data_IF_123200915549
#
_entry.id   IF_123200915549
#
_cell.length_a   1.000
_cell.length_b   1.000
_cell.length_c   1.000
_cell.angle_alpha   90.00
_cell.angle_beta   90.00
_cell.angle_gamma   90.00
#
_symmetry.space_group_name_H-M   'P 1'
#
loop_
_entity.id
_entity.type
_entity.pdbx_description
1 polymer ?
#
# COMPACT_ATOMS: atom_id res chain seq x y z
N UNK A 1 16.21 26.45 -21.36
CA UNK A 1 16.93 25.21 -20.85
C UNK A 1 18.04 24.48 -22.02
N UNK A 2 19.49 25.03 -21.83
CA UNK A 2 20.36 24.59 -22.99
C UNK A 2 21.10 23.38 -22.08
N UNK A 3 21.02 22.82 -21.11
CA UNK A 3 21.93 21.61 -20.71
C UNK A 3 21.91 20.32 -20.90
N UNK A 4 20.09 20.17 -21.41
CA UNK A 4 19.69 18.54 -21.86
C UNK A 4 20.37 18.24 -23.54
N UNK A 5 20.57 19.03 -24.25
CA UNK A 5 21.02 19.14 -25.86
C UNK A 5 22.35 18.69 -25.59
N UNK A 6 23.27 19.28 -24.96
CA UNK A 6 24.54 19.13 -24.99
C UNK A 6 24.89 17.49 -24.65
N UNK A 7 24.12 17.40 -23.80
CA UNK A 7 24.37 15.67 -22.84
C UNK A 7 23.61 14.56 -24.41
N UNK A 8 22.63 14.94 -24.84
CA UNK A 8 21.96 13.88 -26.12
C UNK A 8 22.88 14.07 -27.62
N UNK A 9 23.71 15.01 -28.12
CA UNK A 9 24.60 15.53 -28.73
C UNK A 9 25.97 14.33 -28.34
N UNK A 10 26.49 14.61 -26.96
CA UNK A 10 27.54 13.44 -26.87
C UNK A 10 27.36 11.93 -26.26
N UNK A 11 26.11 11.40 -26.51
CA UNK A 11 25.69 10.08 -26.31
C UNK A 11 24.93 9.57 -27.08
N UNK A 12 24.96 10.27 -28.20
CA UNK A 12 24.57 9.45 -29.78
C UNK A 12 25.03 8.63 -30.63
N UNK A 13 26.46 9.10 -30.65
CA UNK A 13 27.30 8.25 -31.49
C UNK A 13 27.47 6.73 -30.90
N UNK A 14 27.72 6.90 -29.90
CA UNK A 14 28.32 6.24 -28.91
C UNK A 14 27.20 4.53 -28.41
N UNK A 15 26.06 4.94 -28.20
CA UNK A 15 24.60 4.39 -27.50
C UNK A 15 23.57 3.92 -28.27
N UNK A 16 23.91 4.05 -29.15
CA UNK A 16 22.62 3.69 -30.49
C UNK A 16 21.26 4.19 -29.89
N UNK A 17 20.77 5.18 -29.05
CA UNK A 17 19.85 5.82 -27.94
C UNK A 17 18.70 5.20 -28.89
N UNK A 18 18.71 5.90 -30.33
CA UNK A 18 17.44 5.63 -31.48
C UNK A 18 17.09 4.76 -31.88
N UNK A 19 18.28 3.87 -31.52
CA UNK A 19 17.95 1.93 -31.87
C UNK A 19 17.31 1.43 -30.86
N UNK A 20 17.40 2.03 -29.45
CA UNK A 20 16.97 1.48 -28.41
C UNK A 20 15.80 1.61 -28.34
N UNK A 21 15.22 3.01 -28.60
CA UNK A 21 14.30 3.77 -28.58
C UNK A 21 12.98 3.10 -29.68
N UNK A 22 13.36 1.93 -30.04
CA UNK A 22 12.50 1.31 -31.35
C UNK A 22 11.53 0.14 -30.88
N UNK A 23 11.85 -0.39 -29.56
CA UNK A 23 11.11 -0.96 -28.51
C UNK A 23 10.65 -0.41 -26.91
N UNK A 24 10.55 1.32 -27.47
CA UNK A 24 9.90 1.70 -26.09
C UNK A 24 8.61 0.61 -26.35
N UNK A 25 8.31 0.33 -25.31
CA UNK A 25 7.18 -0.33 -25.18
C UNK A 25 5.67 0.92 -24.79
N UNK A 26 4.63 1.01 -25.93
CA UNK A 26 3.83 2.29 -26.31
C UNK A 26 2.98 2.25 -25.10
N UNK A 27 2.73 0.60 -24.70
CA UNK A 27 1.58 0.98 -23.33
C UNK A 27 1.65 1.30 -22.39
N UNK A 28 2.50 1.56 -21.89
CA UNK A 28 3.71 1.85 -20.31
C UNK A 28 4.42 3.68 -20.32
N UNK A 29 4.40 4.15 -20.66
CA UNK A 29 5.79 5.30 -21.32
C UNK A 29 6.01 5.80 -19.39
N UNK A 30 6.01 5.32 -18.30
CA UNK A 30 6.46 5.27 -17.14
C UNK A 30 7.31 4.39 -16.94
N UNK A 31 7.42 3.22 -17.35
CA UNK A 31 7.84 1.99 -17.32
C UNK A 31 8.89 2.09 -18.04
N UNK A 32 8.67 2.82 -19.43
CA UNK A 32 9.96 3.19 -20.38
C UNK A 32 10.93 3.82 -19.93
N UNK A 33 10.19 5.27 -19.33
CA UNK A 33 11.23 5.63 -18.54
C UNK A 33 12.17 5.38 -17.68
N UNK A 34 11.53 4.74 -16.87
CA UNK A 34 11.96 3.49 -15.52
C UNK A 34 13.29 3.06 -15.90
N UNK A 35 12.73 1.89 -17.68
CA UNK A 35 13.72 1.16 -17.91
C UNK A 35 14.88 1.87 -18.59
N UNK A 36 14.54 2.62 -19.09
CA UNK A 36 15.94 3.84 -19.26
C UNK A 36 16.63 4.68 -18.42
N UNK A 37 16.25 5.09 -17.30
CA UNK A 37 17.09 5.08 -16.54
C UNK A 37 17.84 4.47 -15.90
N UNK A 38 17.09 2.73 -15.66
CA UNK A 38 18.52 1.70 -15.48
C UNK A 38 19.17 1.58 -15.62
N UNK A 39 18.44 1.34 -17.50
CA UNK A 39 19.64 1.72 -18.28
C UNK A 39 20.70 2.19 -18.39
N UNK A 40 20.94 3.02 -18.45
CA UNK A 40 21.69 4.76 -18.47
C UNK A 40 22.86 3.93 -17.11
N UNK A 41 21.73 3.42 -16.19
CA UNK A 41 22.82 3.00 -14.61
C UNK A 41 24.03 2.07 -14.84
N UNK A 42 23.55 1.26 -15.74
CA UNK A 42 24.28 -0.01 -16.42
C UNK A 42 24.76 0.10 -16.95
N UNK A 43 24.86 1.14 -17.99
CA UNK A 43 25.43 1.65 -18.92
C UNK A 43 27.01 2.38 -18.16
N UNK A 44 26.70 3.49 -17.23
CA UNK A 44 27.71 4.34 -16.73
C UNK A 44 28.49 3.01 -15.94
N UNK A 45 28.32 1.70 -15.49
CA UNK A 45 29.14 0.98 -14.72
C UNK A 45 30.42 0.27 -16.13
N UNK A 46 29.64 0.53 -17.02
CA UNK A 46 30.65 -0.21 -18.21
C UNK A 46 31.16 0.50 -19.32
N UNK A 47 30.85 2.03 -19.10
CA UNK A 47 31.75 2.64 -19.79
C UNK A 47 32.05 4.04 -18.80
N UNK A 48 33.65 3.48 -18.52
CA UNK A 48 34.14 4.62 -17.16
C UNK A 48 34.43 6.01 -17.65
N UNK A 49 34.42 6.08 -19.23
CA UNK A 49 34.96 7.54 -19.95
C UNK A 49 33.47 8.45 -19.68
N UNK A 50 32.45 7.62 -19.54
CA UNK A 50 30.83 8.63 -19.70
C UNK A 50 30.25 8.44 -18.67
N UNK A 51 30.59 7.85 -17.44
CA UNK A 51 29.65 7.47 -16.63
C UNK A 51 29.46 8.29 -15.70
N UNK A 52 29.90 9.39 -15.71
CA UNK A 52 29.75 10.95 -14.85
C UNK A 52 28.34 11.20 -15.24
N UNK A 53 28.64 11.31 -17.34
CA UNK A 53 27.11 11.83 -17.89
C UNK A 53 25.98 10.95 -17.59
N UNK A 54 26.54 9.90 -18.13
CA UNK A 54 25.23 9.03 -17.78
C UNK A 54 24.69 8.56 -16.77
N UNK A 55 25.21 8.84 -15.19
CA UNK A 55 24.71 8.50 -14.32
C UNK A 55 23.92 10.25 -13.85
N UNK A 56 24.39 11.03 -14.38
CA UNK A 56 23.92 12.69 -14.30
C UNK A 56 22.39 12.27 -15.43
N UNK A 57 22.45 11.87 -16.40
CA UNK A 57 21.15 11.23 -17.20
C UNK A 57 20.48 10.83 -16.33
N UNK A 58 20.88 9.11 -16.01
CA UNK A 58 20.00 8.41 -15.02
C UNK A 58 19.27 8.96 -13.57
N UNK A 59 19.93 9.75 -13.27
CA UNK A 59 19.57 10.81 -12.47
C UNK A 59 18.38 11.69 -12.32
N UNK A 60 18.44 12.48 -13.39
CA UNK A 60 17.43 13.51 -14.05
C UNK A 60 16.15 12.94 -14.83
N UNK A 61 16.12 11.38 -15.00
CA UNK A 61 15.34 10.71 -15.64
C UNK A 61 14.69 10.02 -14.58
N UNK A 62 14.84 9.50 -13.59
CA UNK A 62 14.66 8.89 -12.50
C UNK A 62 13.94 9.76 -11.47
N UNK A 63 14.42 11.52 -11.48
CA UNK A 63 13.84 12.57 -10.74
C UNK A 63 14.43 11.99 -8.87
N UNK A 64 16.09 12.03 -8.98
CA UNK A 64 16.84 12.01 -8.20
C UNK A 64 18.13 12.29 -8.41
N UNK A 65 18.94 12.11 -7.31
CA UNK A 65 19.98 12.72 -6.82
C UNK A 65 20.86 11.41 -7.34
N UNK A 66 21.82 11.84 -8.09
CA UNK A 66 23.55 10.64 -8.35
C UNK A 66 23.34 9.91 -6.93
N UNK A 67 23.61 10.40 -5.80
CA UNK A 67 23.94 9.75 -4.77
C UNK A 67 22.70 8.37 -4.21
N UNK A 68 21.40 8.92 -4.88
CA UNK A 68 20.14 8.07 -4.51
C UNK A 68 20.09 7.44 -5.75
N UNK A 69 21.13 7.35 -6.70
CA UNK A 69 20.60 6.34 -7.79
C UNK A 69 20.75 5.08 -7.91
N UNK A 70 21.68 4.42 -6.73
CA UNK A 70 21.82 2.77 -6.48
C UNK A 70 20.74 2.60 -5.34
N UNK A 71 20.33 3.74 -4.47
CA UNK A 71 19.23 3.24 -3.83
C UNK A 71 17.59 2.78 -4.75
N UNK A 72 17.36 4.12 -5.81
CA UNK A 72 16.32 4.04 -6.56
C UNK A 72 16.52 2.96 -7.49
N UNK A 73 17.52 2.39 -7.58
CA UNK A 73 17.79 1.38 -8.83
C UNK A 73 17.19 0.02 -7.90
N UNK A 74 17.52 -0.15 -6.98
CA UNK A 74 17.32 -0.95 -6.04
C UNK A 74 15.65 -1.53 -5.95
N UNK A 75 15.12 0.16 -5.42
CA UNK A 75 14.07 0.27 -5.26
C UNK A 75 13.23 -0.29 -6.50
N UNK A 76 13.23 0.07 -7.49
CA UNK A 76 12.77 0.08 -8.91
C UNK A 76 12.96 -1.62 -9.09
N UNK A 77 13.93 -2.42 -9.21
CA UNK A 77 14.03 -4.01 -9.39
C UNK A 77 13.23 -4.52 -8.45
N UNK A 78 12.81 -4.26 -6.85
CA UNK A 78 11.76 -4.63 -6.22
C UNK A 78 10.66 -4.38 -6.55
N UNK A 79 10.44 -3.57 -7.46
CA UNK A 79 8.93 -2.76 -8.19
C UNK A 79 7.98 -3.64 -9.12
N UNK A 80 8.92 -4.00 -9.94
CA UNK A 80 7.77 -5.95 -10.89
C UNK A 80 7.44 -6.97 -9.60
N UNK A 81 8.25 -7.09 -8.81
CA UNK A 81 8.06 -8.47 -8.31
C UNK A 81 7.14 -7.95 -6.92
N UNK A 82 7.24 -6.54 -6.35
CA UNK A 82 6.08 -6.31 -5.76
C UNK A 82 4.60 -5.97 -6.20
N UNK A 83 4.63 -5.45 -7.61
CA UNK A 83 3.35 -4.95 -8.43
C UNK A 83 2.57 -6.90 -8.46
N UNK A 84 3.93 -7.69 -8.67
CA UNK A 84 3.49 -9.01 -8.92
C UNK A 84 2.75 -9.72 -7.65
N UNK A 85 3.07 -9.75 -7.09
CA UNK A 85 2.79 -10.38 -5.63
C UNK A 85 1.25 -8.97 -5.23
N UNK A 86 0.99 -7.55 -4.78
CA UNK A 86 -0.24 -6.98 -4.91
C UNK A 86 -1.02 -7.57 -6.17
N UNK A 87 -0.80 -8.03 -6.85
CA UNK A 87 -1.92 -8.10 -8.32
C UNK A 87 -2.31 -10.10 -7.74
N UNK A 88 -1.98 -10.63 -6.99
CA UNK A 88 -2.08 -11.76 -6.48
C UNK A 88 -2.95 -11.59 -4.92
N UNK A 89 -3.18 -10.77 -4.28
CA UNK A 89 -3.69 -10.60 -3.21
C UNK A 89 -5.09 -11.31 -2.98
N UNK A 90 -5.67 -11.55 -2.52
CA UNK A 90 -6.94 -12.70 -1.89
C UNK A 90 -7.92 -11.82 -0.57
N UNK A 91 -7.01 -11.32 0.32
CA UNK A 91 -7.09 -11.32 1.65
C UNK A 91 -6.18 -9.61 2.00
N UNK A 92 -7.13 -9.13 2.92
CA UNK A 92 -6.34 -7.88 3.69
C UNK A 92 -5.37 -8.19 4.19
N UNK A 93 -4.92 -9.48 5.11
CA UNK A 93 -4.29 -9.71 5.62
C UNK A 93 -2.73 -9.64 5.06
N UNK A 94 -3.04 -10.10 3.45
CA UNK A 94 -1.91 -10.37 2.84
C UNK A 94 -1.84 -8.96 1.77
N UNK A 95 -2.19 -8.23 2.20
CA UNK A 95 -2.66 -6.82 1.87
C UNK A 95 -1.47 -5.92 2.67
N UNK A 96 -1.86 -6.05 4.09
CA UNK A 96 -1.02 -5.58 5.17
C UNK A 96 0.24 -6.06 5.04
N UNK A 97 0.30 -7.25 4.93
CA UNK A 97 1.48 -7.96 4.84
C UNK A 97 2.66 -7.56 3.71
N UNK A 98 2.11 -7.22 2.54
CA UNK A 98 3.12 -6.72 1.72
C UNK A 98 3.08 -5.41 1.86
N UNK A 99 2.49 -4.50 2.19
CA UNK A 99 2.25 -3.15 2.31
C UNK A 99 3.62 -2.84 3.82
N UNK A 100 3.46 -3.58 4.69
CA UNK A 100 4.87 -3.89 5.17
C UNK A 100 6.40 -3.99 4.66
N UNK A 101 5.98 -5.37 4.33
CA UNK A 101 7.32 -5.59 3.02
C UNK A 101 7.99 -4.80 2.24
N UNK A 102 6.97 -4.13 1.58
CA UNK A 102 7.60 -2.72 0.91
C UNK A 102 7.18 -1.53 1.31
N UNK A 103 7.24 -1.25 1.79
CA UNK A 103 6.76 0.35 3.09
C UNK A 103 7.69 1.75 2.08
N UNK A 104 8.78 0.93 1.59
CA UNK A 104 9.91 2.22 0.79
C UNK A 104 9.29 2.55 -0.49
N UNK A 105 8.76 1.40 -0.97
CA UNK A 105 8.06 1.83 -2.70
C UNK A 105 6.41 1.82 -2.79
N UNK A 106 5.85 1.98 -1.48
CA UNK A 106 4.17 1.78 -1.24
C UNK A 106 3.53 2.89 -2.74
N UNK A 107 4.21 3.91 -2.90
CA UNK A 107 3.55 4.78 -3.53
C UNK A 107 3.71 4.92 -4.88
N UNK A 108 5.31 4.62 -5.40
CA UNK A 108 5.64 3.80 -6.18
C UNK A 108 4.49 2.92 -7.33
N UNK A 109 4.42 1.47 -6.33
CA UNK A 109 3.72 0.43 -5.85
C UNK A 109 1.96 0.77 -6.72
N UNK A 110 1.58 2.13 -5.54
CA UNK A 110 -0.15 2.32 -6.16
C UNK A 110 -0.21 2.86 -7.49
N UNK A 111 0.77 3.77 -7.54
CA UNK A 111 0.21 4.05 -9.27
C UNK A 111 1.15 3.28 -10.16
N UNK A 112 1.51 2.23 -10.21
CA UNK A 112 1.52 1.40 -11.30
C UNK A 112 0.47 0.46 -11.37
N UNK A 113 -0.15 -0.27 -10.27
CA UNK A 113 -1.15 -0.77 -10.14
C UNK A 113 -2.88 0.01 -10.89
N UNK A 114 -2.99 -1.15 -11.86
CA UNK A 114 -3.88 -0.76 -12.87
C UNK A 114 -5.32 -0.13 -12.18
N UNK A 115 -6.46 0.47 -12.16
CA UNK A 115 -7.56 0.91 -11.71
C UNK A 115 -8.31 -0.52 -11.05
N UNK A 116 -8.51 -1.27 -11.45
CA UNK A 116 -9.27 -3.17 -11.27
C UNK A 116 -8.99 -3.18 -10.14
N UNK A 117 -7.01 -3.54 -9.51
CA UNK A 117 -6.54 -4.05 -8.83
C UNK A 117 -6.48 -2.89 -7.33
N UNK A 118 -6.38 -1.75 -7.24
CA UNK A 118 -6.84 -0.81 -6.51
C UNK A 118 -8.14 -0.87 -6.27
N UNK A 119 -9.07 -0.79 -6.80
CA UNK A 119 -10.48 -0.92 -6.44
C UNK A 119 -10.39 -2.67 -5.65
N UNK A 120 -9.56 -3.84 -6.36
CA UNK A 120 -10.27 -4.65 -5.75
C UNK A 120 -9.43 -4.51 -4.10
N UNK A 121 -8.39 -3.74 -4.06
CA UNK A 121 -7.43 -3.58 -2.62
C UNK A 121 -8.51 -2.74 -1.91
N UNK A 122 -9.23 -1.56 -2.41
CA UNK A 122 -10.59 -1.10 -1.74
C UNK A 122 -11.20 -1.94 -1.33
N UNK A 123 -11.68 -2.66 -2.29
CA UNK A 123 -13.11 -3.49 -1.55
C UNK A 123 -12.45 -4.96 -0.74
N UNK A 124 -10.81 -5.28 -0.65
CA UNK A 124 -10.98 -5.58 0.43
C UNK A 124 -10.48 -4.98 1.63
N UNK A 125 -9.99 -3.75 1.72
CA UNK A 125 -9.89 -2.94 3.11
C UNK A 125 -11.35 -2.92 3.61
N UNK A 126 -12.63 -2.70 2.63
CA UNK A 126 -13.74 -2.58 3.00
C UNK A 126 -14.24 -3.95 4.35
N UNK A 127 -13.95 -4.87 2.95
CA UNK A 127 -14.09 -6.12 3.32
C UNK A 127 -13.80 -7.13 5.17
N UNK A 128 -12.79 -5.93 5.54
CA UNK A 128 -12.60 -5.80 7.22
C UNK A 128 -12.31 -5.02 7.63
N UNK A 129 -13.39 -4.26 7.07
CA UNK A 129 -13.96 -3.20 7.59
C UNK A 129 -15.99 -3.12 8.30
N UNK A 130 -16.39 -4.19 7.34
CA UNK A 130 -17.32 -5.16 7.40
C UNK A 130 -16.61 -6.16 8.61
N UNK A 131 -16.26 -5.87 9.60
CA UNK A 131 -16.49 -6.77 10.71
C UNK A 131 -18.09 -6.58 10.52
N UNK A 132 -18.26 -7.03 10.78
CA UNK A 132 -20.12 -6.98 11.10
C UNK A 132 -19.90 -7.07 12.95
N UNK A 133 -19.69 -5.71 13.35
CA UNK A 133 -19.54 -5.02 14.48
C UNK A 133 -20.71 -4.77 15.25
N UNK A 134 -21.85 -4.70 14.33
CA UNK A 134 -23.42 -4.64 14.78
C UNK A 134 -23.26 -6.17 15.67
N UNK A 135 -23.63 -5.75 16.88
CA UNK A 135 -24.27 -6.45 18.57
C UNK A 135 -25.04 -7.21 18.19
N UNK A 136 -24.89 -8.65 18.22
CA UNK A 136 -25.95 -9.63 18.13
C UNK A 136 -26.19 -10.24 19.60
N UNK A 137 -27.05 -10.77 19.35
CA UNK A 137 -27.66 -11.69 20.56
C UNK A 137 -26.82 -12.76 20.52
N UNK A 138 -26.53 -13.06 21.97
CA UNK A 138 -25.80 -14.30 22.35
C UNK A 138 -23.68 -13.69 22.25
N UNK A 139 -23.60 -12.25 21.72
CA UNK A 139 -22.12 -11.68 21.93
C UNK A 139 -21.82 -11.75 22.99
N UNK A 140 -20.79 -11.56 23.95
CA UNK A 140 -20.22 -11.18 24.70
C UNK A 140 -19.64 -9.21 25.13
N UNK A 141 -20.24 -8.57 25.71
CA UNK A 141 -20.18 -6.73 25.94
C UNK A 141 -19.89 -6.94 27.25
N UNK A 142 -18.82 -5.66 27.28
CA UNK A 142 -18.42 -4.69 28.17
C UNK A 142 -18.84 -3.26 27.91
N UNK A 143 -19.04 -2.30 29.07
CA UNK A 143 -19.57 -0.74 29.00
C UNK A 143 -18.29 -0.40 28.25
N UNK A 144 -18.80 0.46 27.19
CA UNK A 144 -17.70 1.35 26.47
C UNK A 144 -17.46 2.60 27.05
N UNK A 145 -17.75 2.80 28.15
CA UNK A 145 -16.81 3.89 29.34
C UNK A 145 -16.95 3.31 30.27
N UNK A 146 -15.09 3.66 30.57
CA UNK A 146 -14.17 3.60 31.41
C UNK A 146 -14.37 4.14 32.60
N UNK A 147 -15.24 4.96 32.94
CA UNK A 147 -15.50 5.51 34.14
C UNK A 147 -16.88 4.79 34.65
N UNK A 148 -17.69 3.67 33.77
CA UNK A 148 -19.03 2.79 34.58
C UNK A 148 -18.17 1.54 35.07
N UNK A 149 -19.18 1.13 36.01
CA UNK A 149 -18.67 0.26 36.75
C UNK A 149 -18.75 -1.23 36.11
N UNK A 150 -19.10 -1.20 34.87
CA UNK A 150 -19.62 -2.10 34.02
C UNK A 150 -18.61 -2.36 32.45
N UNK A 151 -17.29 -1.30 32.97
CA UNK A 151 -16.06 -1.16 31.65
C UNK A 151 -15.97 -2.93 31.90
N UNK A 152 -15.23 -3.12 33.57
CA UNK A 152 -14.84 -4.52 33.75
C UNK A 152 -15.20 -5.39 33.35
N UNK A 153 -16.79 -5.97 33.85
CA UNK A 153 -17.64 -6.60 33.69
C UNK A 153 -17.89 -7.26 32.34
N UNK A 154 -18.21 -8.20 32.77
CA UNK A 154 -18.69 -9.35 31.09
C UNK A 154 -20.24 -9.56 31.20
N UNK A 155 -21.02 -9.15 30.48
CA UNK A 155 -22.13 -9.35 29.95
C UNK A 155 -22.60 -10.12 28.90
N UNK A 156 -23.87 -10.77 28.23
CA UNK A 156 -24.24 -11.37 27.77
C UNK A 156 -24.92 -10.77 26.73
N UNK A 157 -25.25 -10.70 25.29
CA UNK A 157 -27.01 -10.00 24.81
C UNK A 157 -27.98 -11.28 24.77
N UNK A 158 -28.78 -10.68 25.92
CA UNK A 158 -29.82 -11.91 25.39
C UNK A 158 -31.54 -11.58 24.42
N UNK A 159 -31.00 -10.13 24.21
CA UNK A 159 -32.43 -9.70 23.69
C UNK A 159 -32.40 -8.21 22.76
N UNK A 160 -32.82 -7.81 22.18
CA UNK A 160 -32.90 -6.67 21.94
C UNK A 160 -34.53 -6.10 21.66
N UNK A 161 -34.72 -4.84 22.45
CA UNK A 161 -36.56 -4.59 22.16
C UNK A 161 -36.26 -2.87 22.06
N UNK A 162 -37.03 -2.42 21.94
CA UNK A 162 -37.44 -0.75 21.56
C UNK A 162 -36.08 -0.08 20.90
N UNK A 163 -35.08 -0.43 20.07
CA UNK A 163 -34.11 -0.06 19.53
C UNK A 163 -33.07 -0.50 20.83
N UNK A 164 -32.96 -0.66 21.88
CA UNK A 164 -31.98 -1.26 22.73
C UNK A 164 -31.45 -2.96 22.95
N UNK A 165 -30.17 -2.85 23.57
CA UNK A 165 -29.53 -4.41 23.46
C UNK A 165 -30.08 -4.56 25.03
N UNK A 166 -30.94 -5.91 25.68
CA UNK A 166 -30.50 -6.39 26.90
C UNK A 166 -29.39 -7.39 27.34
N UNK A 167 -28.46 -6.89 27.76
CA UNK A 167 -27.50 -7.61 28.24
C UNK A 167 -28.06 -8.12 30.29
N UNK A 168 -27.22 -9.07 30.23
CA UNK A 168 -27.51 -10.18 31.36
C UNK A 168 -25.51 -10.12 31.71
N UNK A 169 -25.67 -9.55 32.99
CA UNK A 169 -24.02 -9.10 33.16
C UNK A 169 -23.76 -10.89 33.96
N UNK A 170 -22.51 -11.06 34.03
CA UNK A 170 -21.76 -12.29 34.55
C UNK A 170 -21.64 -11.76 35.88
N UNK A 171 -22.77 -12.38 37.08
CA UNK A 171 -22.96 -11.88 38.56
C UNK A 171 -24.14 -11.53 38.75
N UNK A 172 -24.58 -11.43 38.11
CA UNK A 172 -26.70 -11.06 38.75
C UNK A 172 -27.16 -11.98 37.77
N UNK A 173 -27.39 -12.90 38.18
CA UNK A 173 -28.28 -14.14 37.53
C UNK A 173 -29.76 -13.57 37.71
N UNK A 174 -30.74 -13.39 36.49
CA UNK A 174 -31.86 -13.43 36.39
C UNK A 174 -32.68 -12.36 37.10
N UNK A 175 -32.25 -11.55 37.47
CA UNK A 175 -33.48 -10.31 38.41
C UNK A 175 -33.26 -9.43 37.58
N UNK A 176 -32.59 -8.70 37.00
CA UNK A 176 -31.95 -7.22 36.08
C UNK A 176 -31.30 -7.33 34.49
N UNK A 177 -32.83 -7.07 33.81
CA UNK A 177 -32.34 -6.81 32.70
C UNK A 177 -31.96 -5.98 32.46
N UNK A 178 -31.02 -5.61 31.73
CA UNK A 178 -30.10 -3.75 32.01
C UNK A 178 -30.28 -3.84 29.89
N UNK A 179 -30.46 -2.34 29.97
CA UNK A 179 -30.89 -1.76 28.48
C UNK A 179 -30.05 -1.14 28.03
N UNK A 180 -29.13 -1.24 26.52
CA UNK A 180 -28.38 -0.09 26.45
C UNK A 180 -28.27 0.18 25.18
N UNK A 181 -27.44 1.18 24.89
CA UNK A 181 -27.41 1.57 23.44
C UNK A 181 -26.54 0.84 22.69
N UNK A 182 -26.20 0.41 21.25
CA UNK A 182 -25.34 -0.21 20.54
C UNK A 182 -23.78 0.77 21.17
N UNK A 183 -23.77 2.27 21.78
CA UNK A 183 -23.25 3.00 21.70
C UNK A 183 -22.34 2.56 23.33
N UNK A 184 -22.79 2.33 23.89
CA UNK A 184 -23.03 2.12 25.48
C UNK A 184 -21.50 0.55 25.49
N UNK A 185 -22.12 -0.21 24.88
CA UNK A 185 -21.40 -1.16 24.45
C UNK A 185 -20.09 -1.53 23.65
N UNK A 186 -18.96 -2.68 24.41
CA UNK A 186 -18.24 -2.90 23.38
C UNK A 186 -17.89 -5.08 22.91
N UNK A 187 -17.89 -5.06 21.84
CA UNK A 187 -17.76 -7.02 22.29
C UNK A 187 -15.94 -6.73 22.55
N UNK A 188 -16.01 -8.68 23.31
CA UNK A 188 -15.39 -8.77 24.34
C UNK A 188 -15.09 -10.29 23.93
#
# INVERSE_FOLDING_TARGET
MPRSKKVVENLEPELHLRTMAKSAPEENPRETVTLLGLSLTAMANGHPRFAAELRKAAAIILGVDEAQLETKKQQLEQLSSAIAAFQKVNTWAEVSQLSDRYHLIKQEIWVNLIPQQRQKIEELKNSVDVCDDSLKIGDRVSHSDKFQVRYQSKGTIIGFENEMFLVEWDGEKHLFQHRYEESELRKI
#
